data_IF_172671570047
#
_entry.id   IF_172671570047
#
_cell.length_a   1.000
_cell.length_b   1.000
_cell.length_c   1.000
_cell.angle_alpha   90.00
_cell.angle_beta   90.00
_cell.angle_gamma   90.00
#
_symmetry.space_group_name_H-M   'P 1'
#
loop_
_entity.id
_entity.type
_entity.pdbx_description
1 polymer ?
#
# COMPACT_ATOMS: atom_id res chain seq x y z
N UNK A 1 -11.69 12.57 21.47
CA UNK A 1 -9.79 13.60 21.31
C UNK A 1 -9.32 12.74 21.57
N UNK A 2 -8.93 12.40 22.70
CA UNK A 2 -7.35 12.07 22.92
C UNK A 2 -7.11 11.07 21.98
N UNK A 3 -8.00 9.71 21.58
CA UNK A 3 -7.02 9.13 20.33
C UNK A 3 -6.91 9.94 18.81
N UNK A 4 -7.39 10.80 18.66
CA UNK A 4 -7.06 11.70 17.58
C UNK A 4 -6.17 12.69 17.46
N UNK A 5 -5.80 13.15 19.02
CA UNK A 5 -4.37 13.30 19.33
C UNK A 5 -3.39 12.72 19.51
N UNK A 6 -3.91 11.29 19.93
CA UNK A 6 -2.34 10.18 19.71
C UNK A 6 -2.06 10.07 18.24
N UNK A 7 -3.10 9.20 17.12
CA UNK A 7 -3.05 9.18 15.95
C UNK A 7 -2.45 10.58 15.19
N UNK A 8 -2.73 11.44 15.64
CA UNK A 8 -2.05 13.03 14.89
C UNK A 8 -0.72 12.81 15.22
N UNK A 9 -0.29 12.67 16.17
CA UNK A 9 1.22 12.74 16.90
C UNK A 9 1.98 11.33 16.14
N UNK A 10 1.23 10.50 15.90
CA UNK A 10 2.12 9.30 15.51
C UNK A 10 2.70 10.07 13.71
N UNK A 11 1.15 10.28 13.06
CA UNK A 11 1.31 10.17 11.92
C UNK A 11 1.96 11.32 11.33
N UNK A 12 1.79 12.40 11.82
CA UNK A 12 2.51 13.89 11.33
C UNK A 12 4.06 13.81 12.23
N UNK A 13 4.28 12.85 13.44
CA UNK A 13 5.67 12.78 13.37
C UNK A 13 6.29 11.83 12.26
N UNK A 14 5.81 10.94 12.08
CA UNK A 14 6.34 10.13 10.79
C UNK A 14 6.22 10.86 9.66
N UNK A 15 5.33 11.28 9.49
CA UNK A 15 5.21 12.32 8.06
C UNK A 15 6.21 13.63 7.74
N UNK A 16 7.11 14.08 9.31
CA UNK A 16 7.95 14.90 9.32
C UNK A 16 9.53 14.21 9.12
N UNK A 17 9.28 12.89 9.91
CA UNK A 17 10.60 12.36 9.94
C UNK A 17 10.85 11.94 8.20
N UNK A 18 9.87 11.74 7.71
CA UNK A 18 10.08 11.17 6.49
C UNK A 18 10.32 12.57 5.70
N UNK A 19 10.24 13.30 5.37
CA UNK A 19 10.39 14.62 4.78
C UNK A 19 11.96 15.06 5.24
N UNK A 20 11.86 14.58 6.59
CA UNK A 20 13.71 15.51 6.77
C UNK A 20 14.40 14.08 6.03
N UNK A 21 14.13 12.92 6.25
CA UNK A 21 15.01 11.63 5.51
C UNK A 21 15.10 11.67 4.00
N UNK A 22 13.95 12.39 3.34
CA UNK A 22 13.81 12.60 1.66
C UNK A 22 14.66 13.63 1.83
N UNK A 23 14.53 15.07 2.19
CA UNK A 23 15.31 16.10 2.32
C UNK A 23 17.03 16.07 2.22
N UNK A 24 17.20 15.05 3.31
CA UNK A 24 18.79 14.68 3.87
C UNK A 24 19.46 14.01 2.68
N UNK A 25 18.43 13.29 1.93
CA UNK A 25 18.91 12.35 1.03
C UNK A 25 19.18 13.42 -0.16
N UNK A 26 18.37 14.18 -0.68
CA UNK A 26 18.20 15.29 -1.47
C UNK A 26 19.32 16.08 -1.24
N UNK A 27 19.63 16.47 -0.16
CA UNK A 27 20.63 17.93 -0.21
C UNK A 27 21.73 16.96 -0.56
N UNK A 28 22.46 15.04 0.28
CA UNK A 28 23.53 14.78 0.17
C UNK A 28 23.93 14.41 -1.53
N UNK A 29 22.79 14.11 -1.92
CA UNK A 29 22.90 14.11 -3.66
C UNK A 29 23.08 15.32 -3.87
N UNK A 30 22.49 16.44 -3.98
CA UNK A 30 22.75 17.49 -4.43
C UNK A 30 24.33 17.87 -4.48
N UNK A 31 24.67 17.75 -3.10
CA UNK A 31 26.34 17.94 -2.60
C UNK A 31 27.35 17.55 -3.09
N UNK A 32 26.66 16.04 -3.48
CA UNK A 32 27.85 15.39 -4.39
C UNK A 32 27.78 15.17 -5.77
N UNK A 33 26.99 15.67 -6.58
CA UNK A 33 26.40 15.53 -7.94
C UNK A 33 26.53 16.92 -8.49
N UNK A 34 26.26 17.83 -8.10
CA UNK A 34 25.95 19.40 -8.04
C UNK A 34 23.91 19.40 -8.59
N UNK A 35 23.65 20.11 -7.80
CA UNK A 35 21.86 20.60 -7.71
C UNK A 35 21.74 20.14 -9.28
N UNK A 36 22.30 20.97 -10.80
CA UNK A 36 22.37 20.51 -11.87
C UNK A 36 21.68 19.29 -12.48
N UNK A 37 22.65 18.10 -11.80
CA UNK A 37 23.42 16.67 -12.39
C UNK A 37 22.11 15.51 -11.64
N UNK A 38 21.01 16.37 -11.06
CA UNK A 38 19.83 15.45 -10.21
C UNK A 38 19.37 14.23 -11.41
N UNK A 39 18.68 13.30 -10.80
CA UNK A 39 18.26 12.18 -11.80
C UNK A 39 17.10 12.74 -11.59
N UNK A 40 16.07 11.40 -12.50
CA UNK A 40 15.16 11.68 -12.06
C UNK A 40 14.28 10.76 -11.01
N UNK A 41 14.82 10.01 -10.12
CA UNK A 41 14.34 9.45 -8.94
C UNK A 41 14.71 10.23 -8.27
N UNK A 42 15.24 11.53 -8.05
CA UNK A 42 15.64 12.37 -6.78
C UNK A 42 14.65 12.94 -7.07
N UNK A 43 14.05 13.47 -7.78
CA UNK A 43 12.97 14.25 -8.73
C UNK A 43 11.25 13.37 -7.98
N UNK A 44 11.31 12.15 -8.38
CA UNK A 44 10.07 11.36 -7.67
C UNK A 44 10.13 10.93 -6.79
N UNK A 45 10.92 11.14 -5.62
CA UNK A 45 11.30 10.83 -4.16
C UNK A 45 10.86 12.27 -3.66
N UNK A 46 10.72 13.62 -4.10
CA UNK A 46 9.78 14.85 -3.98
C UNK A 46 8.79 14.90 -4.00
N UNK A 47 8.37 13.98 -5.08
CA UNK A 47 6.97 14.11 -6.09
C UNK A 47 5.93 13.52 -4.55
N UNK A 48 7.01 11.97 -3.99
CA UNK A 48 5.98 11.38 -3.33
C UNK A 48 6.13 11.94 -1.85
N UNK A 49 6.47 13.24 -1.66
CA UNK A 49 6.09 13.80 -0.34
C UNK A 49 4.46 14.30 -0.46
N UNK A 50 3.59 14.59 -1.88
CA UNK A 50 2.29 15.35 -1.84
C UNK A 50 1.31 14.12 -1.63
N UNK A 51 1.22 13.17 -1.92
CA UNK A 51 0.15 12.41 -2.36
C UNK A 51 0.61 11.94 -0.51
N UNK A 52 1.51 11.47 -0.01
CA UNK A 52 1.59 10.78 1.25
C UNK A 52 1.60 11.93 2.32
N UNK A 53 1.64 13.32 2.11
CA UNK A 53 1.10 14.48 3.12
C UNK A 53 -0.40 14.67 2.96
N UNK A 54 -0.97 14.53 1.29
CA UNK A 54 -2.68 14.70 1.40
C UNK A 54 -3.38 13.09 2.08
N UNK A 55 -2.65 12.09 1.99
CA UNK A 55 -3.05 10.79 3.05
C UNK A 55 -3.65 11.11 4.37
N UNK A 56 -2.47 11.54 4.94
CA UNK A 56 -1.97 12.35 6.41
C UNK A 56 -2.90 13.18 6.65
N UNK A 57 -3.35 14.41 6.04
CA UNK A 57 -4.21 15.26 6.50
C UNK A 57 -5.77 14.89 5.68
N UNK A 58 -5.67 13.80 4.78
CA UNK A 58 -7.05 13.39 4.86
C UNK A 58 -7.39 12.54 5.80
N UNK A 59 -6.90 11.92 6.35
CA UNK A 59 -6.76 10.57 7.75
C UNK A 59 -7.17 12.02 9.08
N UNK A 60 -6.32 12.79 8.91
CA UNK A 60 -6.60 13.64 10.32
C UNK A 60 -8.29 14.37 10.06
N UNK A 61 -8.36 15.16 8.85
CA UNK A 61 -9.57 15.66 8.62
C UNK A 61 -11.21 14.52 8.51
N UNK A 62 -10.53 13.31 8.19
CA UNK A 62 -11.91 12.42 8.39
C UNK A 62 -12.01 11.98 9.93
N UNK A 63 -10.81 11.77 10.78
CA UNK A 63 -11.20 11.74 12.13
C UNK A 63 -11.31 12.78 12.46
N UNK A 64 -11.09 14.09 12.70
CA UNK A 64 -11.76 15.38 13.17
C UNK A 64 -13.46 15.18 12.83
N UNK A 65 -13.62 15.07 11.46
CA UNK A 65 -15.40 14.95 11.21
C UNK A 65 -16.06 14.17 11.69
N UNK A 66 -15.62 12.90 12.02
CA UNK A 66 -16.41 12.03 12.58
C UNK A 66 -15.58 11.89 14.60
N UNK A 67 -15.26 12.99 15.04
CA UNK A 67 -15.46 13.32 16.32
C UNK A 67 -14.04 11.62 17.14
N UNK A 68 -13.19 11.40 15.86
CA UNK A 68 -12.12 10.48 16.42
C UNK A 68 -13.06 9.01 16.69
N UNK A 69 -14.38 8.88 16.25
CA UNK A 69 -15.28 7.47 16.45
C UNK A 69 -15.01 6.19 16.34
N UNK A 70 -13.54 6.47 15.65
CA UNK A 70 -13.25 4.86 15.27
C UNK A 70 -12.90 4.02 15.93
N UNK A 71 -13.61 2.85 15.98
CA UNK A 71 -13.51 1.61 16.52
C UNK A 71 -11.78 1.26 17.56
N UNK A 72 -10.76 1.64 16.51
CA UNK A 72 -9.29 1.50 16.78
C UNK A 72 -9.23 2.09 18.30
N UNK A 73 -9.88 3.16 19.03
CA UNK A 73 -9.86 4.26 20.28
C UNK A 73 -10.31 3.85 20.97
N UNK A 74 -11.13 2.65 21.23
CA UNK A 74 -12.16 2.39 22.59
C UNK A 74 -11.32 1.54 23.35
N UNK A 75 -11.79 1.88 24.55
CA UNK A 75 -11.09 0.72 25.66
C UNK A 75 -12.22 -0.42 26.02
N UNK A 76 -11.74 -1.37 26.80
CA UNK A 76 -12.71 -2.64 27.30
C UNK A 76 -13.92 -2.57 27.44
N UNK A 77 -13.70 -1.51 28.62
CA UNK A 77 -14.41 -1.07 29.65
C UNK A 77 -16.06 0.10 28.76
N UNK A 78 -15.64 0.70 27.91
CA UNK A 78 -16.15 1.38 27.16
C UNK A 78 -16.67 0.66 26.04
N UNK A 79 -16.47 -0.73 25.36
CA UNK A 79 -16.70 -1.77 24.81
C UNK A 79 -17.99 -2.46 25.34
N UNK A 80 -17.77 -2.96 26.91
CA UNK A 80 -18.65 -3.45 27.24
C UNK A 80 -19.79 -2.42 27.95
N UNK A 81 -19.45 -0.86 27.98
CA UNK A 81 -20.68 -0.42 28.45
C UNK A 81 -21.89 0.13 27.36
N UNK A 82 -21.05 -0.18 25.80
CA UNK A 82 -22.43 0.20 24.76
C UNK A 82 -23.18 -1.00 24.34
N UNK A 83 -24.44 -0.55 25.00
CA UNK A 83 -25.17 -1.48 24.46
C UNK A 83 -25.75 -1.96 23.23
N UNK A 84 -25.54 -2.83 23.12
CA UNK A 84 -26.13 -4.20 21.93
C UNK A 84 -27.37 -3.17 21.11
N UNK A 85 -28.72 -2.62 22.01
CA UNK A 85 -29.60 -2.50 21.09
C UNK A 85 -29.04 -0.92 20.14
N UNK A 86 -28.09 -0.04 21.01
CA UNK A 86 -27.57 1.45 20.19
C UNK A 86 -27.87 1.12 19.05
N UNK A 87 -28.01 2.64 18.55
CA UNK A 87 -27.67 3.08 16.79
C UNK A 87 -26.35 3.13 16.81
N UNK A 88 -25.83 3.54 17.84
CA UNK A 88 -24.06 3.91 17.48
C UNK A 88 -23.50 2.07 17.41
N UNK A 89 -24.09 1.24 18.39
CA UNK A 89 -23.69 -0.28 18.31
C UNK A 89 -23.94 -0.68 16.52
N UNK A 90 -25.13 -0.44 16.06
CA UNK A 90 -25.37 -0.98 14.92
C UNK A 90 -24.31 -0.44 13.65
N UNK A 91 -24.29 1.12 13.94
CA UNK A 91 -23.18 1.66 13.14
C UNK A 91 -22.07 1.06 13.15
N UNK A 92 -21.40 0.69 14.24
CA UNK A 92 -20.27 0.44 14.55
C UNK A 92 -20.40 -1.39 14.04
N UNK A 93 -20.77 -1.93 14.67
CA UNK A 93 -20.84 -3.27 14.03
C UNK A 93 -21.47 -3.87 12.47
N UNK A 94 -22.48 -3.26 11.92
CA UNK A 94 -23.00 -3.69 10.66
C UNK A 94 -21.82 -3.08 9.54
N UNK A 95 -21.66 -2.14 10.06
CA UNK A 95 -20.38 -1.69 8.76
C UNK A 95 -19.62 -2.63 8.49
N UNK A 96 -18.83 -3.41 9.63
CA UNK A 96 -17.90 -4.66 9.41
C UNK A 96 -18.47 -5.74 8.76
N UNK A 97 -19.33 -6.39 9.62
CA UNK A 97 -20.07 -7.64 9.09
C UNK A 97 -20.35 -8.18 7.71
N UNK A 98 -20.59 -6.70 6.89
CA UNK A 98 -20.90 -6.55 5.52
C UNK A 98 -19.33 -6.92 4.71
N UNK A 99 -17.76 -6.70 5.35
CA UNK A 99 -17.01 -6.43 4.97
C UNK A 99 -15.90 -7.47 4.94
N UNK A 100 -16.25 -7.89 6.10
CA UNK A 100 -15.12 -8.92 6.72
C UNK A 100 -14.80 -10.55 5.88
N UNK A 101 -16.14 -10.85 5.12
CA UNK A 101 -15.77 -11.55 4.59
C UNK A 101 -14.88 -11.46 2.93
N UNK A 102 -15.06 -10.38 2.82
CA UNK A 102 -14.16 -9.40 1.75
C UNK A 102 -12.82 -9.18 2.25
N UNK A 103 -12.57 -9.06 3.65
CA UNK A 103 -11.46 -8.67 3.99
C UNK A 103 -10.56 -10.11 4.16
N UNK A 104 -11.43 -10.79 4.67
CA UNK A 104 -10.50 -12.27 4.93
C UNK A 104 -10.32 -12.60 3.46
N UNK A 105 -11.12 -13.15 2.72
CA UNK A 105 -10.80 -13.57 1.43
C UNK A 105 -9.49 -12.42 0.87
N UNK A 106 -9.39 -11.50 1.28
CA UNK A 106 -8.03 -10.92 0.66
C UNK A 106 -6.66 -11.27 1.63
N UNK A 107 -6.73 -11.17 2.54
CA UNK A 107 -5.69 -11.84 3.66
C UNK A 107 -5.28 -12.94 3.24
N UNK A 108 -6.37 -14.20 2.71
CA UNK A 108 -6.29 -15.28 2.27
C UNK A 108 -5.30 -14.84 0.76
N UNK A 109 -6.07 -14.21 0.11
CA UNK A 109 -5.28 -14.42 -1.09
C UNK A 109 -3.65 -13.97 -0.83
N UNK A 110 -3.55 -12.60 -0.29
CA UNK A 110 -2.13 -12.45 -0.02
C UNK A 110 -1.01 -13.16 0.78
N UNK A 111 -1.51 -14.37 1.58
CA UNK A 111 -0.82 -14.70 2.31
C UNK A 111 -0.41 -15.98 0.95
N UNK A 112 -1.28 -16.51 0.09
CA UNK A 112 -1.06 -17.42 -0.87
C UNK A 112 -0.19 -17.63 -1.43
N UNK A 113 -0.69 -16.12 -2.01
CA UNK A 113 0.09 -15.76 -3.38
C UNK A 113 1.64 -14.75 -3.12
N UNK A 114 1.91 -14.83 -1.54
CA UNK A 114 3.24 -14.27 -1.08
C UNK A 114 3.79 -15.91 -1.06
N UNK A 115 3.39 -17.31 -0.53
CA UNK A 115 3.73 -18.14 -0.05
C UNK A 115 3.91 -18.59 -1.80
N UNK A 116 3.42 -18.70 -2.46
CA UNK A 116 3.67 -19.31 -3.65
C UNK A 116 5.10 -18.45 -4.62
N UNK A 117 4.95 -17.27 -4.18
CA UNK A 117 6.24 -16.43 -4.92
C UNK A 117 7.59 -17.05 -4.35
N UNK A 118 7.35 -17.14 -2.96
CA UNK A 118 8.72 -17.58 -2.09
C UNK A 118 8.82 -19.18 -2.75
N UNK A 119 7.98 -20.46 -2.84
CA UNK A 119 8.09 -21.32 -2.98
C UNK A 119 8.75 -21.39 -4.42
N UNK A 120 8.23 -20.48 -5.29
CA UNK A 120 8.91 -20.61 -6.87
C UNK A 120 10.14 -19.53 -6.70
N UNK A 121 10.69 -19.10 -5.93
CA UNK A 121 11.85 -18.61 -6.06
C UNK A 121 13.19 -19.45 -5.18
N UNK A 122 12.60 -20.66 -4.08
CA UNK A 122 13.45 -21.45 -3.40
C UNK A 122 13.41 -22.73 -4.13
N UNK A 123 12.31 -23.57 -4.86
CA UNK A 123 12.01 -24.06 -5.44
C UNK A 123 12.70 -24.26 -6.92
N UNK A 124 12.37 -23.46 -7.57
CA UNK A 124 12.46 -23.18 -9.11
C UNK A 124 13.82 -23.01 -9.48
N UNK A 125 15.06 -22.98 -8.59
CA UNK A 125 16.62 -23.34 -9.02
C UNK A 125 17.12 -24.04 -7.97
N UNK A 126 17.40 -25.64 -8.33
CA UNK A 126 17.87 -26.37 -7.34
C UNK A 126 19.53 -27.01 -8.38
N UNK A 127 20.39 -27.58 -7.81
CA UNK A 127 20.89 -26.68 -6.61
C UNK A 127 20.81 -25.70 -6.81
N UNK A 128 21.04 -24.82 -5.18
CA UNK A 128 20.88 -23.69 -4.94
C UNK A 128 22.49 -22.54 -5.35
N UNK A 129 22.86 -23.53 -5.45
CA UNK A 129 24.76 -22.75 -6.21
C UNK A 129 24.66 -21.89 -7.01
N UNK A 130 23.79 -22.57 -7.77
CA UNK A 130 23.95 -22.47 -9.30
C UNK A 130 23.04 -21.06 -9.70
N UNK A 131 22.28 -20.43 -8.17
CA UNK A 131 22.01 -18.70 -8.25
C UNK A 131 23.09 -17.92 -7.89
N UNK A 132 24.60 -18.47 -7.89
CA UNK A 132 25.13 -17.73 -8.03
C UNK A 132 26.26 -18.03 -9.18
N UNK A 133 26.01 -18.82 -9.97
CA UNK A 133 27.06 -18.92 -11.42
C UNK A 133 27.00 -18.11 -12.19
N UNK A 134 28.04 -17.71 -12.34
CA UNK A 134 28.29 -16.65 -13.78
C UNK A 134 28.73 -17.31 -15.08
N UNK A 135 29.49 -17.91 -15.26
CA UNK A 135 29.54 -19.35 -16.01
C UNK A 135 30.18 -20.62 -15.95
N UNK A 136 29.30 -21.59 -16.41
CA UNK A 136 28.82 -21.63 -17.62
C UNK A 136 26.84 -20.80 -17.40
N UNK A 137 26.16 -20.01 -17.71
CA UNK A 137 24.87 -19.91 -17.76
C UNK A 137 23.95 -20.99 -17.55
N UNK A 138 24.00 -20.56 -15.88
CA UNK A 138 22.67 -21.59 -15.01
C UNK A 138 21.14 -21.35 -15.89
N UNK A 139 20.86 -20.48 -17.05
CA UNK A 139 20.10 -20.63 -16.84
C UNK A 139 18.84 -19.74 -16.78
N UNK A 140 17.71 -20.16 -17.53
CA UNK A 140 16.71 -18.52 -17.22
C UNK A 140 15.56 -18.92 -15.75
N UNK A 141 15.75 -19.58 -15.53
CA UNK A 141 15.34 -20.39 -14.21
C UNK A 141 15.69 -19.89 -12.64
N UNK A 142 17.30 -19.63 -12.86
CA UNK A 142 18.32 -19.32 -12.04
C UNK A 142 18.89 -17.98 -11.65
N UNK A 143 17.96 -17.17 -12.37
CA UNK A 143 18.22 -15.65 -12.47
C UNK A 143 16.79 -14.92 -12.10
N UNK A 144 16.20 -14.77 -10.90
CA UNK A 144 15.06 -14.26 -10.55
C UNK A 144 14.48 -12.86 -11.32
N UNK A 145 16.18 -12.19 -11.35
CA UNK A 145 15.96 -10.60 -12.28
C UNK A 145 15.48 -10.43 -13.58
N UNK A 146 15.85 -11.78 -14.26
CA UNK A 146 15.83 -11.94 -15.88
C UNK A 146 14.81 -13.23 -16.27
N UNK A 147 14.55 -13.72 -15.15
CA UNK A 147 13.30 -15.27 -15.36
C UNK A 147 11.94 -14.96 -15.59
N UNK A 148 11.69 -15.39 -17.38
CA UNK A 148 10.54 -14.66 -17.71
C UNK A 148 8.99 -15.41 -16.84
N UNK A 149 9.59 -16.54 -16.49
CA UNK A 149 8.68 -17.45 -16.09
C UNK A 149 8.26 -16.60 -14.36
N UNK A 150 9.27 -16.29 -13.61
CA UNK A 150 9.12 -15.82 -12.48
C UNK A 150 8.41 -14.55 -12.30
N UNK A 151 9.19 -13.34 -13.25
CA UNK A 151 8.68 -12.22 -13.44
C UNK A 151 7.06 -12.26 -14.11
N UNK A 152 6.71 -12.87 -14.45
CA UNK A 152 5.46 -13.05 -15.45
C UNK A 152 4.38 -13.32 -14.07
N UNK A 153 4.94 -14.73 -13.40
CA UNK A 153 4.39 -15.55 -12.31
C UNK A 153 4.17 -13.98 -10.97
N UNK A 154 5.24 -13.31 -10.57
CA UNK A 154 5.21 -12.45 -9.72
C UNK A 154 4.10 -11.39 -9.89
N UNK A 155 4.97 -10.68 -11.14
CA UNK A 155 4.01 -9.30 -11.48
C UNK A 155 2.18 -9.66 -11.48
N UNK A 156 1.94 -10.85 -12.35
CA UNK A 156 0.51 -11.00 -12.74
C UNK A 156 -0.63 -11.34 -10.74
N UNK A 157 0.47 -12.34 -10.07
CA UNK A 157 -0.17 -12.26 -8.66
C UNK A 157 -0.08 -11.32 -7.93
N UNK A 158 0.74 -10.32 -8.20
CA UNK A 158 0.72 -9.11 -7.15
C UNK A 158 -0.28 -7.97 -8.06
N UNK A 159 -0.60 -8.11 -9.45
CA UNK A 159 -1.79 -7.33 -10.13
C UNK A 159 -2.98 -7.54 -9.58
N UNK A 160 -3.14 -8.83 -9.50
CA UNK A 160 -4.50 -9.58 -9.28
C UNK A 160 -4.94 -9.24 -7.58
N UNK A 161 -4.04 -9.30 -6.32
CA UNK A 161 -4.05 -9.00 -5.21
C UNK A 161 -4.32 -7.84 -5.10
N UNK A 162 -3.64 -6.36 -6.05
CA UNK A 162 -3.27 -5.48 -5.93
C UNK A 162 -4.81 -5.14 -6.47
N UNK A 163 -5.50 -5.21 -7.89
CA UNK A 163 -6.98 -4.83 -8.26
C UNK A 163 -7.96 -5.91 -7.24
N UNK A 164 -7.62 -6.49 -6.32
CA UNK A 164 -8.96 -7.24 -5.86
C UNK A 164 -9.09 -6.34 -4.45
N UNK A 165 -7.54 -5.91 -3.47
CA UNK A 165 -8.10 -5.02 -2.57
C UNK A 165 -8.03 -3.41 -3.05
N UNK A 166 -8.22 -3.24 -4.17
CA UNK A 166 -8.61 -1.85 -4.41
C UNK A 166 -10.03 -2.19 -4.92
N UNK A 167 -10.68 -2.96 -5.07
CA UNK A 167 -11.81 -3.45 -5.19
C UNK A 167 -12.96 -3.66 -3.93
N UNK A 168 -12.30 -3.97 -2.66
CA UNK A 168 -12.92 -3.69 -1.24
C UNK A 168 -13.89 -2.69 -0.84
N UNK A 169 -13.40 -1.17 -1.10
CA UNK A 169 -13.70 0.10 -0.70
C UNK A 169 -14.75 -0.07 -2.24
N UNK A 170 -14.88 -0.13 -3.27
CA UNK A 170 -15.86 0.39 -4.57
C UNK A 170 -16.88 0.54 -3.84
N UNK A 171 -17.33 -0.52 -4.05
CA UNK A 171 -19.34 -0.49 -3.20
C UNK A 171 -19.27 0.05 -2.09
N UNK A 172 -18.75 0.45 -1.36
CA UNK A 172 -19.20 1.22 -0.16
C UNK A 172 -19.57 2.53 -0.63
N UNK A 173 -18.14 2.87 -1.36
CA UNK A 173 -17.94 4.47 -2.42
C UNK A 173 -19.40 4.67 -3.02
N UNK A 174 -19.59 3.66 -3.97
CA UNK A 174 -21.47 3.75 -4.69
C UNK A 174 -22.11 3.83 -4.08
N UNK A 175 -22.55 2.99 -2.76
CA UNK A 175 -23.70 3.57 -2.20
C UNK A 175 -23.73 4.80 -0.93
N UNK A 176 -22.42 5.60 -1.11
CA UNK A 176 -22.48 6.57 0.16
C UNK A 176 -22.46 8.02 -0.55
N UNK A 177 -23.17 8.95 0.22
CA UNK A 177 -23.59 9.99 -0.33
C UNK A 177 -22.54 11.27 -0.26
N UNK A 178 -21.28 10.67 -0.57
CA UNK A 178 -19.81 11.55 -0.73
C UNK A 178 -19.74 12.85 -1.32
N UNK A 179 -19.53 14.37 -0.11
CA UNK A 179 -19.38 15.25 -1.34
C UNK A 179 -18.46 14.80 -2.54
N UNK A 180 -18.86 15.70 -4.09
CA UNK A 180 -18.00 15.73 -5.00
C UNK A 180 -16.43 15.54 -5.28
N UNK A 181 -16.14 16.61 -4.25
CA UNK A 181 -14.73 16.83 -3.97
C UNK A 181 -14.19 16.00 -3.12
N UNK A 182 -14.37 15.04 -2.30
CA UNK A 182 -13.93 14.27 -1.43
C UNK A 182 -13.86 12.97 -2.41
N UNK A 183 -15.02 12.53 -2.90
CA UNK A 183 -14.72 11.41 -4.34
C UNK A 183 -13.86 11.97 -5.32
N UNK A 184 -13.33 13.34 -5.72
CA UNK A 184 -12.39 13.49 -6.24
C UNK A 184 -11.26 13.04 -5.60
N UNK A 185 -10.91 13.65 -4.63
CA UNK A 185 -9.47 13.01 -3.67
C UNK A 185 -9.44 11.28 -3.35
N UNK A 186 -10.49 11.06 -3.18
CA UNK A 186 -10.46 9.23 -3.14
C UNK A 186 -10.26 9.10 -4.75
N UNK A 187 -10.87 8.73 -5.93
CA UNK A 187 -10.21 8.51 -7.14
C UNK A 187 -9.17 8.94 -7.36
N UNK A 188 -8.29 10.07 -6.91
CA UNK A 188 -6.57 10.24 -7.05
C UNK A 188 -6.14 9.40 -6.43
N UNK A 189 -6.13 9.52 -4.97
CA UNK A 189 -5.70 8.34 -3.89
C UNK A 189 -5.50 7.17 -4.62
N UNK A 190 -6.47 6.36 -4.90
CA UNK A 190 -6.89 5.05 -6.12
C UNK A 190 -6.04 5.27 -7.11
N UNK A 191 -6.03 6.15 -7.60
CA UNK A 191 -5.06 6.73 -8.93
C UNK A 191 -3.51 5.76 -9.18
N UNK A 192 -2.60 5.84 -7.64
CA UNK A 192 -1.46 5.55 -7.58
C UNK A 192 -1.24 4.01 -7.80
N UNK A 193 -2.17 3.16 -6.99
CA UNK A 193 -2.47 1.82 -6.91
C UNK A 193 -2.44 1.06 -9.09
N UNK A 194 -3.16 2.32 -9.63
CA UNK A 194 -3.57 2.27 -10.72
C UNK A 194 -2.09 2.34 -11.91
N UNK A 195 -1.42 3.40 -10.85
CA UNK A 195 -0.22 3.50 -11.47
C UNK A 195 0.91 2.53 -11.58
N UNK A 196 1.00 2.33 -10.21
CA UNK A 196 2.31 1.34 -9.54
C UNK A 196 2.05 -0.60 -10.18
N UNK A 197 0.54 -0.49 -10.71
CA UNK A 197 0.35 -1.88 -11.34
C UNK A 197 0.37 -1.63 -13.27
N UNK A 198 0.40 -0.42 -14.14
CA UNK A 198 0.56 -0.09 -15.08
C UNK A 198 2.79 -0.18 -15.06
N UNK A 199 3.16 0.22 -13.76
CA UNK A 199 4.33 0.71 -14.31
C UNK A 199 4.91 -0.96 -14.07
N UNK A 200 4.70 -2.26 -13.16
CA UNK A 200 4.59 -3.58 -13.34
C UNK A 200 4.59 -4.45 -14.71
N UNK A 201 3.51 -3.58 -15.32
CA UNK A 201 2.87 -4.21 -16.77
C UNK A 201 4.23 -4.13 -17.15
N UNK A 202 4.82 -3.04 -17.48
CA UNK A 202 5.43 -2.52 -18.59
C UNK A 202 6.52 -3.05 -18.12
N UNK A 203 7.03 -3.03 -16.75
CA UNK A 203 8.43 -3.71 -16.67
C UNK A 203 8.66 -5.27 -17.13
N UNK A 204 6.93 -6.19 -17.38
CA UNK A 204 6.97 -7.19 -17.40
C UNK A 204 7.32 -7.48 -18.87
N UNK A 205 7.05 -6.57 -19.84
CA UNK A 205 6.49 -6.72 -21.36
C UNK A 205 8.33 -6.42 -21.87
N UNK A 206 8.78 -5.34 -20.94
CA UNK A 206 10.11 -5.00 -21.41
C UNK A 206 11.12 -6.16 -21.27
N UNK A 207 10.99 -7.42 -20.14
CA UNK A 207 11.78 -8.06 -19.78
C UNK A 207 11.69 -9.70 -21.04
N UNK A 208 10.23 -9.41 -21.24
CA UNK A 208 9.77 -10.81 -21.61
C UNK A 208 10.12 -10.57 -23.52
N UNK A 209 10.10 -9.40 -23.79
CA UNK A 209 11.08 -9.10 -24.65
C UNK A 209 12.16 -9.50 -24.93
#
# INVERSE_FOLDING_TARGET
MAALHSFAAEAFTLLALGIVVIGFRTYARAKQEGIRNLKIDDYLMLLVIVPYTMEIVLAYTVGARFYGLANNAMTDEQRAALSPSSEEYKWRHNGLSAYQARINVGFVLIAVTYIAIIASIFCGCQPFHNLWQIDPDPGNLCQPASSKLLIFLVVTLNIVTDIYLMAIPIPVLWKANVPKFKKLVLLLLFSGGVFVMVAGILRCVLILK
#
